data_IF_398576819136
#
_entry.id   IF_398576819136
#
_cell.length_a   1.000
_cell.length_b   1.000
_cell.length_c   1.000
_cell.angle_alpha   90.00
_cell.angle_beta   90.00
_cell.angle_gamma   90.00
#
_symmetry.space_group_name_H-M   'P 1'
#
loop_
_entity.id
_entity.type
_entity.pdbx_description
1 polymer ?
#
# COMPACT_ATOMS: atom_id res chain seq x y z
N UNK A 1 9.50 27.80 -10.48
CA UNK A 1 9.97 27.90 -9.83
C UNK A 1 10.25 29.05 -10.68
N UNK A 2 9.63 30.14 -11.47
CA UNK A 2 10.60 31.13 -12.24
C UNK A 2 9.80 32.54 -11.81
N UNK A 3 10.36 33.05 -10.80
CA UNK A 3 10.19 34.65 -10.68
C UNK A 3 10.81 35.18 -10.99
N UNK A 4 10.99 36.57 -11.87
CA UNK A 4 11.23 37.48 -12.58
C UNK A 4 12.57 37.80 -10.90
N UNK A 5 12.11 38.26 -9.84
CA UNK A 5 12.54 38.74 -8.82
C UNK A 5 14.06 38.11 -8.20
N UNK A 6 14.08 36.99 -8.49
CA UNK A 6 15.16 36.28 -8.22
C UNK A 6 16.73 37.27 -9.13
N UNK A 7 16.38 37.14 -10.28
CA UNK A 7 17.60 37.25 -11.65
C UNK A 7 17.84 38.99 -11.76
N UNK A 8 16.90 39.95 -10.74
CA UNK A 8 17.64 41.49 -10.37
C UNK A 8 18.59 42.11 -9.53
N UNK A 9 18.75 41.04 -8.74
CA UNK A 9 20.29 41.56 -7.75
C UNK A 9 21.23 41.02 -8.15
N UNK A 10 21.84 40.43 -9.03
CA UNK A 10 23.28 40.23 -8.83
C UNK A 10 23.91 40.73 -9.91
N UNK A 11 24.20 42.05 -10.10
CA UNK A 11 25.03 42.40 -11.40
C UNK A 11 25.67 43.74 -10.62
N UNK A 12 25.92 43.52 -9.47
CA UNK A 12 26.87 44.45 -8.70
C UNK A 12 28.22 43.77 -8.51
N UNK A 13 29.40 44.44 -9.25
CA UNK A 13 30.18 44.31 -9.23
C UNK A 13 31.43 44.46 -7.98
N UNK A 14 31.57 42.79 -7.26
CA UNK A 14 32.21 42.91 -6.30
C UNK A 14 34.01 43.28 -6.35
N UNK A 15 34.11 44.12 -5.66
CA UNK A 15 35.61 45.09 -5.30
C UNK A 15 36.50 44.22 -4.36
N UNK A 16 37.54 43.55 -4.47
CA UNK A 16 38.68 43.05 -3.21
C UNK A 16 38.87 44.16 -2.24
N UNK A 17 38.79 43.93 -1.46
CA UNK A 17 38.82 44.24 0.25
C UNK A 17 40.61 45.18 0.38
N UNK A 18 41.20 44.55 -0.26
CA UNK A 18 42.88 44.71 -0.62
C UNK A 18 42.96 45.54 -1.37
N UNK A 19 42.44 45.62 -2.71
CA UNK A 19 42.76 46.07 -4.00
C UNK A 19 41.49 46.82 -4.46
N UNK A 20 41.22 47.96 -3.80
CA UNK A 20 39.65 48.60 -3.88
C UNK A 20 39.23 48.83 -5.61
N UNK A 21 40.48 49.25 -6.32
CA UNK A 21 40.29 49.25 -8.08
C UNK A 21 40.15 48.05 -8.46
N UNK A 22 40.24 46.98 -7.76
CA UNK A 22 40.01 45.38 -8.83
C UNK A 22 39.01 44.60 -7.94
N UNK A 23 38.36 43.94 -9.27
CA UNK A 23 36.63 43.62 -9.11
C UNK A 23 37.53 42.25 -9.16
N UNK A 24 36.41 41.10 -8.13
CA UNK A 24 36.81 39.89 -8.41
C UNK A 24 36.30 39.32 -9.01
N UNK A 25 37.27 38.46 -9.48
CA UNK A 25 36.79 37.92 -10.95
C UNK A 25 37.30 36.58 -11.08
N UNK A 26 38.47 36.09 -10.21
CA UNK A 26 38.58 34.28 -9.71
C UNK A 26 38.44 33.67 -8.96
N UNK A 27 37.82 32.62 -8.78
CA UNK A 27 37.39 31.90 -7.29
C UNK A 27 39.33 30.41 -7.26
N UNK A 28 39.09 30.59 -6.09
CA UNK A 28 40.01 30.02 -5.55
C UNK A 28 39.76 28.60 -5.29
N UNK A 29 39.28 27.14 -5.78
CA UNK A 29 39.14 26.10 -5.04
C UNK A 29 39.37 25.85 -3.92
N UNK A 30 41.06 26.33 -3.89
CA UNK A 30 41.63 25.46 -2.49
C UNK A 30 41.33 26.06 -1.52
N UNK A 31 41.37 27.99 -1.75
CA UNK A 31 40.64 28.32 -0.40
C UNK A 31 39.38 28.74 -0.33
N UNK A 32 38.31 28.30 -1.57
CA UNK A 32 36.71 28.49 -1.34
C UNK A 32 36.62 29.88 -1.54
N UNK A 33 37.48 30.94 -2.03
CA UNK A 33 36.95 32.04 -2.20
C UNK A 33 37.05 32.66 -2.89
N UNK A 34 36.58 34.14 -3.22
CA UNK A 34 36.54 34.88 -4.27
C UNK A 34 37.71 35.74 -4.31
N UNK A 35 39.11 35.73 -5.60
CA UNK A 35 40.04 36.51 -5.97
C UNK A 35 40.10 37.11 -7.18
N UNK A 36 40.66 38.79 -6.33
CA UNK A 36 40.74 39.44 -7.54
C UNK A 36 42.10 39.23 -8.36
N UNK A 37 42.64 39.50 -9.55
CA UNK A 37 43.82 38.93 -10.16
C UNK A 37 45.22 39.64 -9.52
N UNK A 38 45.32 40.61 -8.49
CA UNK A 38 46.38 41.03 -7.82
C UNK A 38 46.74 39.65 -6.54
N UNK A 39 45.46 39.74 -5.92
CA UNK A 39 45.72 38.24 -5.20
C UNK A 39 45.56 37.39 -5.36
N UNK A 40 45.30 36.89 -7.01
CA UNK A 40 45.52 35.64 -7.73
C UNK A 40 46.47 35.53 -7.61
N UNK A 41 47.87 36.56 -8.60
CA UNK A 41 49.01 36.46 -8.83
C UNK A 41 49.80 36.53 -7.73
N UNK A 42 49.82 36.86 -6.82
CA UNK A 42 50.71 37.69 -5.58
C UNK A 42 50.87 36.33 -4.37
N UNK A 43 49.30 35.68 -4.40
CA UNK A 43 48.71 34.79 -3.08
C UNK A 43 48.82 33.89 -3.57
N UNK A 44 47.99 33.43 -4.35
CA UNK A 44 47.17 32.10 -4.51
C UNK A 44 48.14 31.03 -5.58
N UNK A 45 48.35 32.02 -6.63
CA UNK A 45 48.99 31.21 -7.40
C UNK A 45 50.63 30.73 -6.84
N UNK A 46 51.32 31.74 -6.25
CA UNK A 46 52.67 31.77 -5.60
C UNK A 46 52.44 30.45 -4.29
N UNK A 47 51.74 30.11 -4.18
CA UNK A 47 51.09 29.09 -3.12
C UNK A 47 50.69 27.56 -3.81
N UNK A 48 50.43 27.98 -5.26
CA UNK A 48 50.22 26.73 -6.03
C UNK A 48 48.65 26.35 -5.50
N UNK A 49 47.60 27.17 -5.28
CA UNK A 49 46.21 27.28 -5.42
C UNK A 49 45.54 27.22 -6.51
N UNK A 50 44.70 26.55 -6.72
CA UNK A 50 43.64 26.30 -7.73
C UNK A 50 43.15 27.62 -7.93
N UNK A 51 43.09 28.13 -8.65
CA UNK A 51 42.49 29.49 -9.32
C UNK A 51 41.74 29.73 -10.41
N UNK A 52 40.45 29.68 -10.97
CA UNK A 52 39.83 29.46 -12.15
C UNK A 52 39.05 30.66 -12.22
N UNK A 53 37.93 31.09 -13.39
CA UNK A 53 37.39 32.17 -13.74
C UNK A 53 35.88 31.78 -12.73
N UNK A 54 35.13 33.14 -12.40
CA UNK A 54 34.05 32.78 -11.51
C UNK A 54 32.74 32.32 -12.34
N UNK A 55 33.06 33.30 -14.05
CA UNK A 55 32.19 33.01 -14.78
C UNK A 55 32.28 31.26 -15.13
N UNK A 56 33.13 30.35 -15.06
CA UNK A 56 33.55 28.92 -15.59
C UNK A 56 33.28 28.29 -14.46
N UNK A 57 33.14 28.85 -12.62
CA UNK A 57 32.80 27.47 -11.76
C UNK A 57 31.39 28.22 -11.89
N UNK A 58 30.98 29.47 -11.68
CA UNK A 58 29.20 29.63 -11.72
C UNK A 58 28.62 28.46 -12.88
N UNK A 59 29.10 28.73 -14.39
CA UNK A 59 28.36 27.80 -15.47
C UNK A 59 28.18 25.91 -14.67
N UNK A 60 29.54 25.69 -14.40
CA UNK A 60 29.84 24.46 -13.81
C UNK A 60 28.99 23.63 -12.77
N UNK A 61 28.52 25.10 -11.68
CA UNK A 61 27.63 24.98 -10.61
C UNK A 61 26.40 24.76 -11.05
N UNK A 62 26.04 25.56 -12.06
CA UNK A 62 24.93 25.57 -12.53
C UNK A 62 24.15 24.18 -13.18
N UNK A 63 25.20 23.63 -14.26
CA UNK A 63 25.19 22.73 -14.91
C UNK A 63 24.47 21.46 -14.28
N UNK A 64 26.02 21.11 -12.94
CA UNK A 64 25.20 20.34 -12.05
C UNK A 64 23.92 20.71 -11.12
N UNK A 65 24.06 21.50 -10.79
CA UNK A 65 22.85 22.17 -10.14
C UNK A 65 21.16 22.02 -11.03
N UNK A 66 21.30 21.71 -11.96
CA UNK A 66 20.23 21.66 -13.56
C UNK A 66 20.52 20.17 -13.72
N UNK A 67 20.98 19.72 -13.61
CA UNK A 67 21.06 17.86 -13.56
C UNK A 67 20.82 17.25 -12.33
N UNK A 68 20.88 17.85 -10.90
CA UNK A 68 20.66 16.94 -9.56
C UNK A 68 19.11 17.76 -9.42
N UNK A 69 18.44 18.51 -10.20
CA UNK A 69 17.17 19.10 -10.42
C UNK A 69 16.42 18.33 -10.89
N UNK A 70 17.11 17.98 -12.69
CA UNK A 70 16.20 16.99 -13.04
C UNK A 70 15.90 15.46 -12.48
N UNK A 71 17.05 15.18 -12.05
CA UNK A 71 16.58 13.84 -11.39
C UNK A 71 16.11 13.90 -10.17
N UNK A 72 16.12 14.94 -9.19
CA UNK A 72 14.88 14.58 -8.31
C UNK A 72 13.93 14.89 -8.61
N UNK A 73 13.40 15.76 -9.44
CA UNK A 73 12.24 15.79 -10.47
C UNK A 73 11.78 14.16 -11.19
N UNK A 74 12.54 13.32 -11.42
CA UNK A 74 12.45 12.07 -11.71
C UNK A 74 11.63 11.26 -10.59
N UNK A 75 12.92 11.42 -9.56
CA UNK A 75 12.42 10.93 -8.71
C UNK A 75 11.32 11.01 -7.87
N UNK A 76 10.77 11.95 -7.47
CA UNK A 76 9.58 12.55 -7.27
C UNK A 76 8.53 12.21 -7.87
N UNK A 77 8.68 11.73 -9.37
CA UNK A 77 7.49 11.49 -10.09
C UNK A 77 7.52 10.05 -10.15
N UNK A 78 8.79 9.25 -9.91
CA UNK A 78 8.99 7.78 -9.60
C UNK A 78 7.85 7.06 -8.10
N UNK A 79 8.49 8.02 -7.17
CA UNK A 79 7.85 7.70 -5.75
C UNK A 79 6.57 8.33 -5.52
N UNK A 80 5.34 9.23 -6.54
CA UNK A 80 4.11 9.39 -6.50
C UNK A 80 3.53 8.54 -7.22
N UNK A 81 4.22 7.91 -8.44
CA UNK A 81 3.94 6.42 -9.12
C UNK A 81 3.65 5.64 -8.13
N UNK A 82 4.64 5.11 -7.39
CA UNK A 82 5.19 4.10 -6.40
C UNK A 82 3.93 4.24 -5.66
N UNK A 83 3.90 5.18 -4.57
CA UNK A 83 2.47 5.79 -4.00
C UNK A 83 1.03 5.29 -4.39
N UNK A 84 0.56 5.92 -5.51
CA UNK A 84 -0.76 5.41 -6.61
C UNK A 84 -0.90 4.06 -6.97
N UNK A 85 -0.05 3.31 -6.96
CA UNK A 85 0.11 1.59 -7.22
C UNK A 85 -0.10 0.99 -5.61
N UNK A 86 0.57 1.43 -4.49
CA UNK A 86 0.87 1.17 -3.40
C UNK A 86 -1.10 1.62 -2.50
N UNK A 87 -1.52 2.64 -2.84
CA UNK A 87 -2.80 2.91 -2.63
C UNK A 87 -3.95 1.86 -3.51
N UNK A 88 -3.72 2.00 -4.41
CA UNK A 88 -4.72 1.05 -5.60
C UNK A 88 -4.55 -0.30 -4.97
N UNK A 89 -3.19 -1.07 -4.73
CA UNK A 89 -3.20 -2.36 -4.36
C UNK A 89 -3.93 -2.15 -3.02
N UNK A 90 -3.70 -1.57 -1.90
CA UNK A 90 -4.53 -1.70 -0.72
C UNK A 90 -5.47 -1.64 -0.89
N UNK A 91 -6.64 -1.06 -1.87
CA UNK A 91 -7.99 -0.62 -1.71
C UNK A 91 -8.19 -2.13 -2.15
N UNK A 92 -8.29 -2.99 -3.12
CA UNK A 92 -8.38 -3.70 -4.11
C UNK A 92 -7.90 -4.85 -3.08
N UNK A 93 -7.05 -4.79 -2.12
CA UNK A 93 -6.82 -5.82 -1.12
C UNK A 93 -8.12 -6.28 0.04
N UNK A 94 -8.54 -4.68 0.69
CA UNK A 94 -9.69 -5.00 1.35
C UNK A 94 -10.91 -5.12 0.98
N UNK A 95 -11.32 -4.65 -0.38
CA UNK A 95 -12.71 -4.98 -1.50
C UNK A 95 -12.48 -6.61 -1.56
N UNK A 96 -11.15 -7.38 -1.67
CA UNK A 96 -10.92 -9.04 -1.82
C UNK A 96 -11.57 -9.40 -0.44
N UNK A 97 -10.63 -8.82 0.77
CA UNK A 97 -11.07 -9.34 1.62
C UNK A 97 -12.43 -9.20 2.47
N UNK A 98 -13.07 -8.39 2.22
CA UNK A 98 -14.48 -8.06 2.51
C UNK A 98 -15.44 -9.34 1.45
N UNK A 99 -15.34 -9.46 0.35
CA UNK A 99 -16.13 -10.19 -0.43
C UNK A 99 -15.59 -11.86 -0.09
N UNK A 100 -14.37 -11.79 0.42
CA UNK A 100 -13.93 -13.03 0.63
C UNK A 100 -14.77 -13.94 2.11
N UNK A 101 -14.64 -12.41 2.50
CA UNK A 101 -15.42 -13.08 4.22
C UNK A 101 -17.38 -13.03 3.91
N UNK A 102 -17.64 -12.69 3.21
CA UNK A 102 -19.19 -12.52 2.58
C UNK A 102 -19.13 -13.92 2.57
N UNK A 103 -18.05 -14.10 0.80
CA UNK A 103 -18.67 -15.82 0.31
C UNK A 103 -18.38 -16.75 1.60
N UNK A 104 -17.64 -16.49 2.49
CA UNK A 104 -17.92 -17.60 4.01
C UNK A 104 -18.68 -17.55 4.32
N UNK A 105 -19.40 -16.27 5.01
CA UNK A 105 -20.62 -16.44 5.66
C UNK A 105 -21.35 -16.99 4.78
N UNK A 106 -22.05 -16.57 3.31
CA UNK A 106 -22.81 -17.40 2.21
C UNK A 106 -23.12 -18.79 2.55
N UNK A 107 -21.55 -19.17 2.10
CA UNK A 107 -21.15 -20.37 2.06
C UNK A 107 -21.79 -21.26 3.62
N UNK A 108 -21.26 -21.23 4.59
CA UNK A 108 -21.76 -21.70 5.87
C UNK A 108 -23.38 -21.82 5.80
N UNK A 109 -24.08 -20.58 5.64
CA UNK A 109 -24.83 -20.39 5.76
C UNK A 109 -26.09 -21.47 4.72
N UNK A 110 -25.20 -21.63 3.47
CA UNK A 110 -26.02 -22.67 2.54
C UNK A 110 -26.00 -24.30 3.16
N UNK A 111 -24.61 -24.52 3.84
CA UNK A 111 -24.49 -25.75 4.16
C UNK A 111 -25.04 -26.00 5.16
N UNK A 112 -25.56 -25.37 5.97
CA UNK A 112 -26.75 -24.96 7.42
C UNK A 112 -27.39 -25.81 7.00
N UNK A 113 -28.26 -24.96 6.20
CA UNK A 113 -29.67 -25.08 5.43
C UNK A 113 -29.54 -26.42 5.09
N UNK A 114 -28.68 -27.00 3.78
CA UNK A 114 -28.72 -28.22 3.26
C UNK A 114 -28.91 -29.21 4.72
N UNK A 115 -27.74 -29.13 5.14
CA UNK A 115 -27.42 -30.66 6.23
C UNK A 115 -29.20 -30.26 7.22
N UNK A 116 -29.40 -29.05 7.77
CA UNK A 116 -30.83 -28.58 8.21
C UNK A 116 -32.04 -29.59 7.62
N UNK A 117 -32.03 -29.40 6.55
CA UNK A 117 -33.23 -30.14 5.25
C UNK A 117 -33.01 -31.18 5.49
N UNK A 118 -31.92 -31.75 5.18
CA UNK A 118 -31.46 -33.45 5.52
C UNK A 118 -31.90 -33.98 6.69
N UNK A 119 -31.82 -33.60 7.70
CA UNK A 119 -31.76 -33.96 9.23
C UNK A 119 -33.06 -34.03 9.20
N UNK A 120 -33.97 -32.90 9.02
CA UNK A 120 -35.35 -32.93 9.09
C UNK A 120 -35.92 -33.73 7.91
N UNK A 121 -35.69 -34.26 7.40
CA UNK A 121 -36.32 -35.40 6.46
C UNK A 121 -35.75 -36.59 6.88
N UNK A 122 -34.62 -37.21 7.48
CA UNK A 122 -34.46 -38.05 8.22
C UNK A 122 -35.15 -38.41 9.02
N UNK A 123 -35.64 -37.27 10.03
CA UNK A 123 -36.14 -37.30 11.47
C UNK A 123 -37.25 -37.94 11.22
N UNK A 124 -38.35 -37.29 10.07
CA UNK A 124 -39.91 -37.70 9.28
C UNK A 124 -39.65 -39.10 9.27
N UNK A 125 -38.42 -39.43 8.15
CA UNK A 125 -38.46 -41.26 7.68
C UNK A 125 -38.14 -42.05 8.96
N UNK A 126 -37.59 -41.86 10.14
CA UNK A 126 -37.50 -42.68 11.46
C UNK A 126 -38.53 -42.46 11.92
N UNK A 127 -39.50 -41.06 12.26
CA UNK A 127 -40.28 -41.25 13.19
C UNK A 127 -41.42 -42.29 12.53
N UNK A 128 -41.58 -42.16 10.62
CA UNK A 128 -42.77 -42.78 10.18
C UNK A 128 -42.31 -44.57 10.09
N UNK A 129 -41.25 -45.06 10.31
CA UNK A 129 -40.65 -46.07 10.77
C UNK A 129 -41.19 -46.86 11.82
N UNK A 130 -41.19 -45.46 13.04
CA UNK A 130 -41.32 -46.07 14.50
C UNK A 130 -42.92 -46.30 14.52
N UNK A 131 -43.86 -45.37 13.84
CA UNK A 131 -45.13 -45.03 13.28
C UNK A 131 -45.68 -47.06 13.07
N UNK A 132 -45.03 -47.07 12.17
CA UNK A 132 -45.69 -48.44 11.24
C UNK A 132 -45.13 -48.99 12.11
N UNK A 133 -44.51 -49.55 12.60
CA UNK A 133 -43.60 -50.84 13.66
C UNK A 133 -44.97 -50.88 14.69
N UNK A 134 -45.24 -49.73 15.45
CA UNK A 134 -46.03 -49.36 16.32
C UNK A 134 -47.16 -49.95 15.93
N UNK A 135 -47.73 -49.44 14.68
CA UNK A 135 -49.06 -49.64 14.51
C UNK A 135 -49.46 -51.27 13.52
N UNK A 136 -48.32 -51.91 13.20
CA UNK A 136 -48.41 -53.30 13.02
C UNK A 136 -48.40 -54.54 14.46
N UNK A 137 -47.29 -53.90 15.76
CA UNK A 137 -47.34 -54.51 17.09
C UNK A 137 -48.92 -54.21 17.37
N UNK A 138 -49.70 -53.16 17.60
CA UNK A 138 -50.87 -52.79 18.23
C UNK A 138 -52.05 -53.33 17.37
N UNK A 139 -52.32 -53.52 16.28
CA UNK A 139 -53.06 -54.74 15.36
C UNK A 139 -52.99 -55.91 15.59
N UNK A 140 -51.69 -56.61 15.80
CA UNK A 140 -51.62 -58.04 16.26
C UNK A 140 -51.82 -57.92 17.69
N UNK A 141 -51.23 -57.23 18.54
CA UNK A 141 -52.09 -57.39 19.65
C UNK A 141 -53.14 -57.33 20.05
N UNK A 142 -53.79 -56.74 19.21
CA UNK A 142 -55.86 -56.15 19.44
C UNK A 142 -56.36 -57.52 19.10
N UNK A 143 -56.00 -57.85 17.71
CA UNK A 143 -57.02 -59.32 17.55
C UNK A 143 -55.87 -60.35 18.43
N UNK A 144 -54.90 -60.30 18.64
CA UNK A 144 -54.54 -61.72 20.34
C UNK A 144 -55.23 -61.54 21.90
N UNK A 145 -55.29 -60.15 21.96
CA UNK A 145 -56.49 -59.31 22.45
C UNK A 145 -58.00 -60.19 22.84
N UNK A 146 -58.44 -59.69 21.32
CA UNK A 146 -59.74 -60.20 21.39
C UNK A 146 -60.11 -62.07 21.33
N UNK A 147 -58.96 -62.66 20.41
CA UNK A 147 -59.44 -64.26 20.45
C UNK A 147 -59.15 -64.31 21.69
N UNK A 148 -58.32 -64.28 22.79
CA UNK A 148 -58.46 -64.82 24.34
C UNK A 148 -59.88 -64.11 25.21
N UNK A 149 -59.85 -63.03 24.78
CA UNK A 149 -61.34 -62.97 25.45
C UNK A 149 -62.48 -63.56 24.74
N UNK A 150 -62.73 -63.39 23.68
CA UNK A 150 -63.41 -64.79 23.23
C UNK A 150 -64.01 -65.69 23.35
N UNK A 151 -62.74 -66.57 23.85
CA UNK A 151 -62.12 -67.89 24.64
C UNK A 151 -62.64 -67.89 25.71
N UNK A 152 -62.27 -66.94 26.80
CA UNK A 152 -62.80 -66.93 28.05
C UNK A 152 -64.32 -66.65 27.86
N UNK A 153 -64.68 -66.03 27.47
CA UNK A 153 -66.44 -65.53 27.00
C UNK A 153 -67.41 -67.18 27.39
N UNK A 154 -66.49 -67.93 25.90
CA UNK A 154 -66.85 -69.41 25.87
C UNK A 154 -66.95 -70.41 27.04
N UNK A 155 -65.93 -69.94 28.15
CA UNK A 155 -65.67 -71.09 28.91
C UNK A 155 -66.17 -70.66 30.53
N UNK A 156 -66.77 -69.70 30.05
CA UNK A 156 -67.76 -68.78 31.71
C UNK A 156 -69.34 -69.65 31.31
#
# INVERSE_FOLDING_TARGET
LNSPEGQAKIKSKLYCKKHQDKTLKFYCETCKELSCTHCMVLTHIKQNHSCVSVEEVAEKHREILESSCATLDEKLFEGKKALNNISGVMKSLEENASATKEKIVEQAKIIVKVVSDQLVERTKEMCGEVDEIYDELHTELSRQHDEVKEYVDKVQ
#
